data_IF_243316056449
#
_entry.id   IF_243316056449
#
_cell.length_a   1.000
_cell.length_b   1.000
_cell.length_c   1.000
_cell.angle_alpha   90.00
_cell.angle_beta   90.00
_cell.angle_gamma   90.00
#
_symmetry.space_group_name_H-M   'P 1'
#
loop_
_entity.id
_entity.type
_entity.pdbx_description
1 polymer ?
#
# COMPACT_ATOMS: atom_id res chain seq x y z
N UNK A 1 99.37 88.53 78.63
CA UNK A 1 99.73 88.30 76.80
C UNK A 1 99.19 87.32 76.46
N UNK A 2 99.08 86.14 77.77
CA UNK A 2 98.58 85.14 77.87
C UNK A 2 96.60 85.03 77.88
N UNK A 3 95.99 86.41 78.49
CA UNK A 3 94.70 86.28 78.37
C UNK A 3 94.04 87.03 77.25
N UNK A 4 94.59 87.91 76.58
CA UNK A 4 94.28 88.46 75.10
C UNK A 4 94.45 87.51 74.04
N UNK A 5 95.93 86.24 74.04
CA UNK A 5 95.56 85.44 73.16
C UNK A 5 94.23 84.52 73.09
N UNK A 6 94.02 84.09 74.56
CA UNK A 6 92.74 83.49 74.73
C UNK A 6 92.01 84.06 74.38
N UNK A 7 91.10 85.17 74.66
CA UNK A 7 90.15 86.18 74.01
C UNK A 7 90.14 85.90 72.14
N UNK A 8 91.50 86.26 71.74
CA UNK A 8 91.28 86.16 70.17
C UNK A 8 91.05 84.41 69.68
N UNK A 9 92.09 83.89 70.63
CA UNK A 9 91.41 82.30 69.76
C UNK A 9 90.05 82.28 70.36
N UNK A 10 89.26 82.30 71.19
CA UNK A 10 87.61 81.82 71.59
C UNK A 10 86.87 83.06 70.31
N UNK A 11 87.30 84.11 69.98
CA UNK A 11 86.93 85.08 69.01
C UNK A 11 86.77 84.28 67.57
N UNK A 12 87.97 83.69 67.20
CA UNK A 12 88.38 82.79 66.30
C UNK A 12 87.59 81.38 66.03
N UNK A 13 87.63 80.72 66.91
CA UNK A 13 86.85 79.68 66.95
C UNK A 13 85.09 79.70 66.82
N UNK A 14 84.96 81.17 67.78
CA UNK A 14 82.92 81.24 67.55
C UNK A 14 82.80 81.91 65.99
N UNK A 15 83.83 82.36 65.22
CA UNK A 15 83.63 82.89 64.05
C UNK A 15 83.61 81.51 62.73
N UNK A 16 84.33 80.39 63.18
CA UNK A 16 84.70 79.04 62.68
C UNK A 16 83.07 78.74 62.57
N UNK A 17 82.79 78.08 64.13
CA UNK A 17 81.55 77.74 64.50
C UNK A 17 80.63 78.89 63.71
N UNK A 18 80.41 79.92 63.81
CA UNK A 18 79.48 80.75 62.66
C UNK A 18 79.65 80.34 60.86
N UNK A 19 80.93 80.22 60.66
CA UNK A 19 80.69 80.06 59.49
C UNK A 19 80.57 78.29 59.07
N UNK A 20 80.91 77.37 59.53
CA UNK A 20 80.19 76.20 59.79
C UNK A 20 78.81 75.81 59.95
N UNK A 21 78.41 76.82 60.64
CA UNK A 21 76.94 76.38 60.53
C UNK A 21 76.13 77.46 59.63
N UNK A 22 76.62 78.43 58.85
CA UNK A 22 75.86 78.86 57.77
C UNK A 22 76.18 78.36 56.98
N UNK A 23 77.70 77.57 56.43
CA UNK A 23 77.85 76.15 55.18
C UNK A 23 76.48 74.96 55.74
N UNK A 24 76.41 74.77 56.88
CA UNK A 24 75.50 73.92 57.55
C UNK A 24 74.16 73.80 56.71
N UNK A 25 74.05 75.50 57.19
CA UNK A 25 72.00 75.96 56.73
C UNK A 25 72.02 76.16 55.56
N UNK A 26 73.07 76.90 54.59
CA UNK A 26 73.16 76.71 53.49
C UNK A 26 72.81 75.40 52.26
N UNK A 27 73.80 74.53 52.80
CA UNK A 27 73.69 73.23 52.15
C UNK A 27 72.35 72.35 52.03
N UNK A 28 71.66 72.59 53.53
CA UNK A 28 70.39 72.14 54.04
C UNK A 28 69.37 73.00 53.30
N UNK A 29 69.73 73.83 53.24
CA UNK A 29 68.71 74.36 52.63
C UNK A 29 68.39 74.39 50.62
N UNK A 30 69.89 74.02 50.33
CA UNK A 30 70.50 74.15 48.98
C UNK A 30 69.84 72.72 48.28
N UNK A 31 69.80 71.59 48.97
CA UNK A 31 69.34 69.72 49.37
C UNK A 31 68.16 70.06 49.35
N UNK A 32 67.58 71.03 50.28
CA UNK A 32 66.22 71.12 50.26
C UNK A 32 64.99 71.72 48.62
N UNK A 33 65.85 72.56 48.40
CA UNK A 33 65.62 73.12 46.89
C UNK A 33 65.38 71.84 45.81
N UNK A 34 66.85 71.50 45.80
CA UNK A 34 66.98 70.41 44.82
C UNK A 34 66.09 69.69 45.22
N UNK A 35 65.79 69.04 46.44
CA UNK A 35 64.94 67.91 46.49
C UNK A 35 63.26 68.45 45.85
N UNK A 36 63.11 69.24 46.14
CA UNK A 36 62.17 69.98 45.89
C UNK A 36 61.79 70.04 44.29
N UNK A 37 62.77 70.54 43.44
CA UNK A 37 62.99 70.69 41.84
C UNK A 37 62.91 69.08 41.53
N UNK A 38 63.64 68.44 41.97
CA UNK A 38 64.15 67.21 41.55
C UNK A 38 62.33 66.32 41.59
N UNK A 39 61.57 66.40 42.84
CA UNK A 39 60.41 66.29 42.77
C UNK A 39 59.16 66.35 41.62
N UNK A 40 59.59 67.97 41.62
CA UNK A 40 58.41 68.76 40.82
C UNK A 40 59.00 68.21 39.15
N UNK A 41 60.17 67.94 39.06
CA UNK A 41 60.52 67.49 37.58
C UNK A 41 60.38 65.60 37.16
N UNK A 42 60.03 65.11 38.40
CA UNK A 42 59.66 63.77 38.38
C UNK A 42 58.07 63.68 38.50
N UNK A 43 57.65 64.62 39.15
CA UNK A 43 56.06 64.25 38.60
C UNK A 43 55.56 65.19 37.46
N UNK A 44 56.48 65.67 36.94
CA UNK A 44 55.48 66.79 35.34
C UNK A 44 56.10 65.39 34.82
N UNK A 45 57.20 64.67 34.85
CA UNK A 45 57.45 63.81 33.92
C UNK A 45 56.36 62.31 34.16
N UNK A 46 56.42 61.77 34.96
CA UNK A 46 55.08 61.07 35.15
C UNK A 46 54.17 61.47 34.76
N UNK A 47 53.50 62.75 35.11
CA UNK A 47 52.38 63.18 34.50
C UNK A 47 52.33 63.01 32.99
N UNK A 48 52.99 63.54 32.26
CA UNK A 48 53.40 63.53 30.81
C UNK A 48 53.35 62.08 30.26
N UNK A 49 54.18 60.98 31.14
CA UNK A 49 54.30 59.49 30.79
C UNK A 49 52.68 59.07 30.81
N UNK A 50 52.12 59.40 32.09
CA UNK A 50 50.75 59.38 32.59
C UNK A 50 49.75 59.40 30.88
N UNK A 51 49.85 61.24 30.94
CA UNK A 51 49.22 61.48 29.58
C UNK A 51 48.91 61.30 28.11
N UNK A 52 50.63 60.50 27.82
CA UNK A 52 50.68 59.47 26.70
C UNK A 52 50.15 58.30 26.70
N UNK A 53 49.86 57.61 27.59
CA UNK A 53 49.56 56.44 28.06
C UNK A 53 47.82 56.64 27.76
N UNK A 54 47.19 57.36 28.48
CA UNK A 54 45.73 57.49 28.19
C UNK A 54 45.16 57.64 26.88
N UNK A 55 46.48 59.01 26.18
CA UNK A 55 45.83 59.06 24.53
C UNK A 55 46.03 57.92 24.00
N UNK A 56 47.10 57.06 23.91
CA UNK A 56 47.20 55.57 23.47
C UNK A 56 46.04 54.73 23.58
N UNK A 57 45.78 55.15 25.14
CA UNK A 57 44.49 53.56 25.08
C UNK A 57 43.31 54.58 24.52
N UNK A 58 42.94 55.74 24.56
CA UNK A 58 42.33 55.93 23.57
C UNK A 58 42.17 55.95 22.14
N UNK A 59 43.48 56.30 21.27
CA UNK A 59 43.64 55.80 20.21
C UNK A 59 43.17 54.12 20.11
N UNK A 60 43.21 53.61 20.80
CA UNK A 60 43.31 51.89 20.97
C UNK A 60 42.09 51.79 20.76
N UNK A 61 40.99 52.80 21.94
CA UNK A 61 39.79 52.21 21.50
C UNK A 61 38.86 52.64 20.75
N UNK A 62 39.25 53.55 19.93
CA UNK A 62 38.88 54.21 18.63
C UNK A 62 39.18 53.59 17.89
N UNK A 63 40.50 52.62 17.15
CA UNK A 63 41.17 51.95 16.57
C UNK A 63 39.80 50.60 16.86
N UNK A 64 39.80 50.10 18.01
CA UNK A 64 39.33 48.41 17.88
C UNK A 64 37.92 49.17 17.38
N UNK A 65 36.57 50.36 17.77
CA UNK A 65 35.55 51.00 17.22
C UNK A 65 35.54 50.57 16.15
N UNK A 66 36.84 51.26 15.18
CA UNK A 66 36.55 51.67 13.85
C UNK A 66 36.39 49.85 13.21
N UNK A 67 37.25 48.88 14.17
CA UNK A 67 37.45 47.60 13.63
C UNK A 67 36.22 46.63 13.55
N UNK A 68 35.23 47.37 15.18
CA UNK A 68 34.17 45.94 15.07
C UNK A 68 33.26 46.81 14.11
N UNK A 69 33.27 48.15 13.87
CA UNK A 69 32.19 48.49 12.48
C UNK A 69 32.66 48.10 11.20
N UNK A 70 33.90 48.04 11.25
CA UNK A 70 34.60 47.46 9.73
C UNK A 70 34.16 45.77 9.48
N UNK A 71 33.96 45.24 10.69
CA UNK A 71 33.68 43.59 10.49
C UNK A 71 31.97 43.61 10.87
N UNK A 72 31.28 44.93 11.32
CA UNK A 72 29.74 44.60 11.31
C UNK A 72 29.34 44.63 10.16
N UNK A 73 30.46 45.50 9.06
CA UNK A 73 29.76 45.65 7.88
C UNK A 73 30.00 44.84 6.76
N UNK A 74 31.11 44.29 6.92
CA UNK A 74 31.15 42.97 6.42
C UNK A 74 30.53 41.51 6.66
N UNK A 75 29.88 41.31 7.69
CA UNK A 75 28.77 40.28 8.46
C UNK A 75 27.42 40.96 7.66
N UNK A 76 27.45 42.21 7.33
CA UNK A 76 25.89 42.55 6.76
C UNK A 76 26.15 42.21 5.23
N UNK A 77 27.18 42.73 4.75
CA UNK A 77 27.82 42.40 3.02
C UNK A 77 27.43 41.05 2.74
N UNK A 78 27.86 39.78 3.79
CA UNK A 78 28.11 38.26 3.95
C UNK A 78 26.75 37.96 3.92
N UNK A 79 26.00 38.81 4.73
CA UNK A 79 24.09 38.26 5.17
C UNK A 79 23.42 38.65 3.81
N UNK A 80 23.72 39.67 3.07
CA UNK A 80 22.98 39.73 1.85
C UNK A 80 23.61 39.38 0.68
N UNK A 81 24.50 38.70 0.60
CA UNK A 81 25.40 37.46 -0.09
C UNK A 81 24.57 36.68 -0.06
N UNK A 82 24.43 35.76 1.52
CA UNK A 82 24.06 34.49 1.39
C UNK A 82 22.40 34.58 0.88
N UNK A 83 21.51 35.72 1.71
CA UNK A 83 20.14 36.17 0.84
C UNK A 83 19.94 36.04 -0.72
N UNK A 84 20.89 36.56 -1.61
CA UNK A 84 21.41 36.85 -2.76
C UNK A 84 20.98 35.12 -3.30
N UNK A 85 22.44 34.49 -2.76
CA UNK A 85 22.65 33.11 -3.17
C UNK A 85 21.76 32.10 -2.40
N UNK A 86 20.88 32.16 -1.80
CA UNK A 86 20.06 31.92 -1.27
C UNK A 86 18.64 31.95 -2.14
N UNK A 87 18.32 32.96 -2.60
CA UNK A 87 17.35 33.20 -3.67
C UNK A 87 17.88 32.76 -4.94
N UNK A 88 18.69 32.89 -5.66
CA UNK A 88 19.59 32.10 -6.56
C UNK A 88 19.36 30.71 -6.89
N UNK A 89 19.62 30.06 -5.29
CA UNK A 89 19.79 28.39 -5.59
C UNK A 89 18.09 28.51 -5.32
N UNK A 90 17.25 28.87 -4.76
CA UNK A 90 15.65 28.66 -4.34
C UNK A 90 14.80 28.63 -6.11
N UNK A 91 15.50 30.07 -7.26
CA UNK A 91 14.86 29.98 -8.45
C UNK A 91 15.74 28.77 -9.14
N UNK A 92 16.99 28.49 -9.00
CA UNK A 92 17.54 27.55 -9.75
C UNK A 92 17.31 25.86 -9.49
N UNK A 93 17.02 25.68 -8.33
CA UNK A 93 17.30 24.20 -8.24
C UNK A 93 15.84 24.22 -7.27
N UNK A 94 14.94 24.70 -6.16
CA UNK A 94 13.99 24.20 -5.56
C UNK A 94 12.97 24.74 -6.67
N UNK A 95 12.91 26.04 -7.42
CA UNK A 95 11.62 26.14 -8.41
C UNK A 95 11.23 24.76 -8.73
N UNK A 96 12.57 24.80 -10.36
CA UNK A 96 12.37 23.35 -11.49
C UNK A 96 12.15 22.17 -10.80
N UNK A 97 12.98 21.75 -9.23
CA UNK A 97 12.24 20.78 -8.46
C UNK A 97 11.03 20.49 -8.13
N UNK A 98 10.64 21.14 -7.59
CA UNK A 98 9.18 21.32 -7.23
C UNK A 98 8.49 21.16 -8.62
N UNK A 99 8.58 21.47 -9.85
CA UNK A 99 7.69 21.68 -10.88
C UNK A 99 8.26 20.00 -11.62
N UNK A 100 9.08 19.56 -11.21
CA UNK A 100 9.46 18.42 -12.04
C UNK A 100 9.02 16.97 -10.43
N UNK A 101 8.24 17.16 -10.02
CA UNK A 101 7.63 16.87 -8.61
C UNK A 101 6.50 16.89 -8.74
N UNK A 102 5.75 18.19 -9.36
CA UNK A 102 4.42 18.14 -9.27
C UNK A 102 4.03 17.86 -10.73
N UNK A 103 4.78 17.57 -11.82
CA UNK A 103 4.64 16.77 -13.18
C UNK A 103 4.72 15.65 -12.80
N UNK A 104 5.20 14.57 -12.29
CA UNK A 104 5.56 13.46 -11.88
C UNK A 104 4.57 13.17 -10.99
N UNK A 105 4.00 13.95 -9.96
CA UNK A 105 3.01 13.31 -8.75
C UNK A 105 1.78 13.07 -10.21
N UNK A 106 1.67 13.75 -11.20
CA UNK A 106 0.33 14.59 -11.69
C UNK A 106 0.73 12.84 -12.83
N UNK A 107 1.50 13.04 -13.42
CA UNK A 107 1.79 11.89 -14.16
C UNK A 107 1.23 10.78 -13.80
N UNK A 108 2.15 10.38 -12.69
CA UNK A 108 1.79 9.13 -12.08
C UNK A 108 0.13 9.16 -11.48
N UNK A 109 -0.19 10.17 -11.08
CA UNK A 109 -2.13 10.12 -10.55
C UNK A 109 -2.79 9.94 -12.07
N UNK A 110 -2.27 10.44 -12.82
CA UNK A 110 -3.05 10.23 -14.73
C UNK A 110 -2.73 8.86 -15.03
N UNK A 111 -1.73 8.08 -14.51
CA UNK A 111 -1.62 6.93 -14.97
C UNK A 111 -2.71 6.15 -14.12
N UNK A 112 -2.27 6.06 -12.65
CA UNK A 112 -3.03 5.44 -11.98
C UNK A 112 -4.84 5.65 -12.19
N UNK A 113 -5.31 6.75 -12.78
CA UNK A 113 -6.65 6.73 -12.90
C UNK A 113 -7.18 5.98 -14.20
N UNK A 114 -5.91 6.28 -15.66
CA UNK A 114 -5.92 5.45 -16.78
C UNK A 114 -6.42 3.92 -16.42
N UNK A 115 -5.36 2.84 -15.48
CA UNK A 115 -4.80 1.58 -15.00
C UNK A 115 -6.41 1.72 -14.60
N UNK A 116 -6.83 2.40 -13.31
CA UNK A 116 -8.31 2.49 -12.70
C UNK A 116 -9.42 1.82 -13.59
N UNK A 117 -9.74 3.29 -14.03
CA UNK A 117 -10.60 3.19 -15.33
C UNK A 117 -10.33 1.92 -16.51
N UNK A 118 -9.40 1.68 -16.85
CA UNK A 118 -8.86 0.53 -17.79
C UNK A 118 -9.88 -0.76 -17.04
N UNK A 119 -9.50 -1.34 -15.94
CA UNK A 119 -10.02 -2.58 -15.23
C UNK A 119 -11.66 -2.16 -14.72
N UNK A 120 -11.56 -1.01 -14.62
CA UNK A 120 -13.39 -0.88 -14.52
C UNK A 120 -13.97 -1.07 -15.52
N UNK A 121 -13.52 -0.73 -17.05
CA UNK A 121 -14.05 -0.93 -18.36
C UNK A 121 -13.78 -2.54 -18.96
N UNK A 122 -12.96 -2.72 -18.55
CA UNK A 122 -12.48 -4.54 -18.75
C UNK A 122 -13.67 -5.29 -18.36
N UNK A 123 -13.62 -4.72 -16.50
CA UNK A 123 -14.33 -5.82 -15.56
C UNK A 123 -16.51 -5.76 -15.74
N UNK A 124 -16.70 -4.09 -16.30
CA UNK A 124 -17.60 -3.88 -17.03
C UNK A 124 -18.12 -4.88 -18.25
N UNK A 125 -17.48 -4.58 -19.09
CA UNK A 125 -17.42 -5.41 -20.35
C UNK A 125 -17.71 -7.11 -20.12
N UNK A 126 -16.45 -7.77 -19.30
CA UNK A 126 -16.95 -8.89 -18.67
C UNK A 126 -18.02 -9.31 -17.73
N UNK A 127 -18.40 -8.39 -17.08
CA UNK A 127 -19.72 -8.59 -16.52
C UNK A 127 -20.95 -8.58 -17.76
N UNK A 128 -21.33 -7.69 -18.35
CA UNK A 128 -22.33 -7.37 -19.44
C UNK A 128 -21.99 -8.93 -20.77
N UNK A 129 -21.39 -9.10 -20.64
CA UNK A 129 -20.84 -10.42 -21.79
C UNK A 129 -21.01 -11.47 -20.47
N UNK A 130 -20.58 -12.14 -19.44
CA UNK A 130 -21.42 -12.75 -18.91
C UNK A 130 -22.83 -12.66 -18.65
N UNK A 131 -23.43 -11.47 -18.50
CA UNK A 131 -24.67 -11.16 -18.13
C UNK A 131 -25.55 -11.51 -19.67
N UNK A 132 -24.89 -11.54 -20.72
CA UNK A 132 -25.35 -11.84 -22.11
C UNK A 132 -25.35 -13.30 -22.32
N UNK A 133 -23.99 -13.65 -21.87
CA UNK A 133 -24.31 -15.14 -21.87
C UNK A 133 -25.30 -16.07 -21.14
N UNK A 134 -25.41 -15.75 -19.60
CA UNK A 134 -26.44 -16.22 -18.93
C UNK A 134 -28.09 -16.12 -19.71
N UNK A 135 -28.23 -14.69 -20.14
CA UNK A 135 -29.48 -14.62 -20.77
C UNK A 135 -29.45 -15.59 -21.90
N UNK A 136 -28.58 -15.75 -23.14
CA UNK A 136 -28.46 -16.96 -23.84
C UNK A 136 -29.03 -18.15 -23.36
N UNK A 137 -28.05 -18.25 -22.44
CA UNK A 137 -28.11 -19.90 -21.98
C UNK A 137 -29.69 -20.00 -21.42
N UNK A 138 -30.21 -19.02 -20.44
CA UNK A 138 -31.66 -19.64 -20.09
C UNK A 138 -32.26 -19.39 -21.24
N UNK A 139 -32.49 -18.44 -22.27
CA UNK A 139 -33.23 -18.19 -23.38
C UNK A 139 -32.99 -19.88 -24.17
N UNK A 140 -31.88 -20.50 -23.93
CA UNK A 140 -32.09 -21.23 -24.66
C UNK A 140 -32.49 -22.94 -24.08
N UNK A 141 -32.21 -22.72 -23.05
CA UNK A 141 -32.59 -23.67 -21.82
C UNK A 141 -34.14 -23.58 -21.80
N UNK A 142 -34.79 -22.35 -21.47
CA UNK A 142 -36.32 -22.48 -21.70
C UNK A 142 -36.99 -23.02 -22.86
N UNK A 143 -36.61 -22.41 -24.12
CA UNK A 143 -36.69 -22.83 -25.74
C UNK A 143 -36.52 -24.37 -25.48
N UNK A 144 -35.22 -24.84 -24.82
CA UNK A 144 -35.11 -26.57 -25.33
C UNK A 144 -36.31 -27.22 -23.85
N UNK A 145 -36.56 -26.65 -22.86
CA UNK A 145 -37.58 -27.55 -22.03
C UNK A 145 -39.10 -27.12 -22.33
N UNK A 146 -38.94 -26.09 -23.35
CA UNK A 146 -40.05 -26.17 -24.14
C UNK A 146 -40.43 -27.18 -25.42
N UNK A 147 -39.44 -27.00 -26.12
CA UNK A 147 -39.55 -27.89 -27.15
C UNK A 147 -39.91 -29.59 -26.16
N UNK A 148 -38.96 -30.03 -25.37
CA UNK A 148 -39.14 -31.23 -24.45
C UNK A 148 -40.53 -31.20 -23.87
N UNK A 149 -41.06 -30.57 -23.54
CA UNK A 149 -42.37 -30.41 -23.17
C UNK A 149 -43.66 -30.50 -24.50
N UNK A 150 -43.36 -30.23 -25.22
CA UNK A 150 -44.23 -30.35 -26.58
C UNK A 150 -44.14 -31.51 -27.29
N UNK A 151 -42.89 -31.97 -27.16
CA UNK A 151 -42.55 -33.29 -28.00
C UNK A 151 -42.88 -34.68 -27.11
N UNK A 152 -42.79 -34.60 -25.55
CA UNK A 152 -43.69 -35.08 -24.78
C UNK A 152 -44.81 -35.20 -24.80
N UNK A 153 -45.73 -34.25 -24.80
CA UNK A 153 -47.31 -34.01 -25.37
C UNK A 153 -47.52 -35.14 -26.29
N UNK A 154 -46.90 -34.48 -27.65
CA UNK A 154 -46.86 -35.00 -28.77
C UNK A 154 -46.99 -36.73 -28.83
N UNK A 155 -45.93 -36.82 -28.04
CA UNK A 155 -45.58 -38.34 -27.25
C UNK A 155 -46.76 -39.37 -26.88
N UNK A 156 -47.66 -38.39 -25.67
CA UNK A 156 -48.43 -39.05 -25.05
C UNK A 156 -49.42 -39.01 -26.16
N UNK A 157 -50.15 -38.39 -27.31
CA UNK A 157 -51.02 -38.47 -28.12
C UNK A 157 -50.55 -39.51 -28.95
N UNK A 158 -49.57 -39.48 -29.66
CA UNK A 158 -48.54 -40.35 -30.25
C UNK A 158 -48.94 -41.70 -29.27
N UNK A 159 -48.55 -42.03 -28.39
CA UNK A 159 -48.73 -43.18 -27.60
C UNK A 159 -50.12 -43.94 -27.49
N UNK A 160 -50.94 -43.49 -27.81
CA UNK A 160 -52.66 -44.12 -28.00
C UNK A 160 -52.38 -44.35 -29.83
N UNK A 161 -51.88 -43.73 -30.13
CA UNK A 161 -51.74 -43.92 -31.99
C UNK A 161 -50.78 -44.98 -32.01
N UNK A 162 -49.47 -44.85 -31.62
CA UNK A 162 -48.25 -46.02 -31.78
C UNK A 162 -48.24 -47.40 -30.59
N UNK A 163 -48.92 -47.39 -29.80
CA UNK A 163 -49.15 -48.63 -29.43
C UNK A 163 -50.09 -49.38 -30.46
N UNK A 164 -51.18 -49.16 -30.86
CA UNK A 164 -51.69 -49.54 -32.51
C UNK A 164 -51.14 -50.08 -33.44
N UNK A 165 -50.15 -49.34 -33.64
CA UNK A 165 -49.56 -49.65 -35.07
C UNK A 165 -48.09 -50.73 -34.26
N UNK A 166 -47.57 -50.33 -33.25
CA UNK A 166 -46.82 -51.06 -33.13
C UNK A 166 -47.43 -52.42 -32.44
N UNK A 167 -48.89 -52.76 -31.87
CA UNK A 167 -49.32 -53.92 -31.55
C UNK A 167 -49.68 -54.34 -33.26
N UNK A 168 -49.75 -53.67 -34.52
CA UNK A 168 -49.98 -54.15 -35.60
C UNK A 168 -49.03 -54.50 -35.77
N UNK A 169 -47.84 -53.98 -36.18
CA UNK A 169 -46.40 -54.55 -36.22
C UNK A 169 -45.90 -55.87 -35.37
N UNK A 170 -46.06 -55.74 -34.45
CA UNK A 170 -45.84 -56.92 -33.72
C UNK A 170 -46.62 -58.08 -33.40
N UNK A 171 -47.94 -57.80 -33.91
CA UNK A 171 -49.21 -59.15 -33.54
C UNK A 171 -48.38 -60.50 -34.70
N UNK A 172 -47.81 -59.90 -35.92
CA UNK A 172 -47.71 -61.21 -36.74
C UNK A 172 -46.40 -61.73 -36.35
N UNK A 173 -45.26 -60.93 -35.86
CA UNK A 173 -44.29 -61.48 -35.61
C UNK A 173 -44.50 -62.66 -34.29
N UNK A 174 -45.31 -61.90 -33.11
CA UNK A 174 -45.72 -62.90 -32.24
C UNK A 174 -46.82 -64.39 -32.59
N UNK A 175 -47.64 -63.99 -33.65
CA UNK A 175 -48.33 -65.04 -33.84
C UNK A 175 -47.23 -65.92 -35.13
N UNK A 176 -46.28 -65.64 -35.69
CA UNK A 176 -45.02 -66.36 -36.41
C UNK A 176 -44.77 -67.17 -35.42
N UNK A 177 -44.16 -66.65 -34.13
CA UNK A 177 -43.23 -67.23 -33.51
C UNK A 177 -44.47 -68.03 -32.55
N UNK A 178 -45.38 -67.75 -32.02
CA UNK A 178 -46.67 -68.92 -31.33
C UNK A 178 -46.97 -70.32 -32.44
N UNK A 179 -46.82 -69.59 -33.75
CA UNK A 179 -47.35 -70.53 -34.72
C UNK A 179 -46.53 -71.76 -35.33
N UNK A 180 -44.63 -71.18 -34.91
CA UNK A 180 -44.00 -72.00 -35.35
C UNK A 180 -43.75 -73.20 -34.63
N UNK A 181 -44.40 -73.92 -33.76
CA UNK A 181 -44.36 -74.78 -32.83
C UNK A 181 -45.40 -75.38 -33.32
N UNK A 182 -46.71 -74.99 -34.00
CA UNK A 182 -47.62 -75.82 -34.54
C UNK A 182 -47.25 -76.07 -36.35
N UNK A 183 -46.39 -75.44 -36.85
CA UNK A 183 -46.06 -75.52 -38.09
C UNK A 183 -44.81 -76.21 -38.12
N UNK A 184 -44.21 -76.81 -37.12
CA UNK A 184 -42.95 -77.88 -36.83
C UNK A 184 -43.34 -79.44 -36.58
N UNK A 185 -44.41 -79.73 -36.21
CA UNK A 185 -45.07 -80.21 -35.98
C UNK A 185 -46.05 -81.50 -37.16
N UNK A 186 -45.39 -82.09 -37.49
CA UNK A 186 -45.36 -83.12 -38.59
C UNK A 186 -46.50 -84.49 -38.31
N UNK A 187 -46.09 -84.42 -37.25
CA UNK A 187 -47.02 -85.77 -36.34
C UNK A 187 -47.28 -85.45 -35.25
N UNK A 188 -48.26 -84.98 -34.28
CA UNK A 188 -48.51 -84.87 -33.55
C UNK A 188 -49.35 -86.45 -32.72
N UNK A 189 -48.18 -87.71 -32.60
CA UNK A 189 -48.56 -88.81 -32.22
C UNK A 189 -48.83 -88.52 -30.74
N UNK A 190 -50.06 -88.66 -30.39
CA UNK A 190 -51.09 -88.63 -28.93
C UNK A 190 -50.88 -90.12 -28.77
N UNK A 191 -49.97 -90.34 -27.68
CA UNK A 191 -49.96 -91.57 -27.23
C UNK A 191 -51.42 -91.51 -25.74
N UNK A 192 -52.21 -91.96 -26.28
CA UNK A 192 -53.46 -91.57 -25.56
C UNK A 192 -53.11 -93.20 -24.57
N UNK A 193 -52.87 -93.44 -23.43
CA UNK A 193 -53.05 -94.64 -22.85
C UNK A 193 -54.84 -94.34 -21.37
N UNK A 194 -55.74 -94.38 -22.40
CA UNK A 194 -57.22 -94.19 -21.82
C UNK A 194 -57.83 -93.56 -22.42
N UNK A 195 -59.08 -94.59 -22.60
CA UNK A 195 -60.48 -94.30 -23.07
C UNK A 195 -61.01 -92.56 -22.94
N UNK A 196 -61.29 -92.17 -23.99
CA UNK A 196 -62.15 -90.94 -23.90
C UNK A 196 -61.97 -89.96 -24.79
N UNK A 197 -62.64 -89.19 -25.91
CA UNK A 197 -62.86 -89.09 -27.15
C UNK A 197 -61.60 -88.00 -27.11
N UNK A 198 -61.00 -87.92 -28.38
CA UNK A 198 -59.42 -87.30 -28.83
C UNK A 198 -59.80 -86.09 -29.75
N UNK A 199 -59.19 -84.90 -29.26
CA UNK A 199 -59.44 -83.98 -30.45
C UNK A 199 -58.64 -82.25 -30.13
N UNK A 200 -58.19 -81.82 -31.05
CA UNK A 200 -57.11 -80.45 -30.99
C UNK A 200 -57.84 -79.44 -29.69
N UNK A 201 -59.42 -79.32 -29.05
CA UNK A 201 -59.69 -78.93 -28.00
C UNK A 201 -59.03 -78.90 -26.92
N UNK A 202 -58.44 -79.92 -26.48
CA UNK A 202 -57.24 -80.23 -25.38
C UNK A 202 -55.75 -79.02 -25.46
N UNK A 203 -55.34 -79.15 -26.69
CA UNK A 203 -54.32 -78.69 -26.91
C UNK A 203 -54.72 -77.10 -27.25
N UNK A 204 -55.46 -76.44 -27.81
CA UNK A 204 -56.54 -75.56 -27.77
C UNK A 204 -56.03 -75.06 -26.12
N UNK A 205 -56.62 -75.81 -25.11
CA UNK A 205 -56.81 -75.29 -23.93
C UNK A 205 -55.63 -75.16 -22.99
N UNK A 206 -54.79 -76.16 -23.29
CA UNK A 206 -53.58 -76.05 -23.07
C UNK A 206 -52.51 -74.97 -23.58
N UNK A 207 -52.48 -74.62 -24.39
CA UNK A 207 -52.25 -73.54 -25.31
C UNK A 207 -53.04 -72.02 -24.82
N UNK A 208 -54.35 -72.30 -24.19
CA UNK A 208 -55.12 -71.28 -23.51
C UNK A 208 -54.47 -71.20 -22.13
N UNK A 209 -54.15 -72.02 -21.48
CA UNK A 209 -53.97 -72.03 -20.18
C UNK A 209 -52.40 -71.45 -20.06
N UNK A 210 -51.80 -71.60 -20.55
CA UNK A 210 -50.34 -71.65 -21.18
C UNK A 210 -50.64 -69.87 -21.01
N UNK A 211 -51.26 -69.71 -22.25
CA UNK A 211 -51.30 -67.92 -22.54
C UNK A 211 -51.65 -67.19 -21.29
N UNK A 212 -52.77 -68.31 -20.64
CA UNK A 212 -53.83 -67.51 -19.20
C UNK A 212 -52.45 -67.45 -18.15
N UNK A 213 -51.66 -68.18 -18.24
CA UNK A 213 -50.14 -68.33 -16.79
C UNK A 213 -49.50 -67.22 -17.49
N UNK A 214 -48.91 -67.09 -18.54
CA UNK A 214 -47.89 -66.35 -19.39
C UNK A 214 -47.55 -64.89 -18.61
N UNK A 215 -48.71 -64.18 -17.91
CA UNK A 215 -48.50 -62.86 -17.77
C UNK A 215 -48.41 -63.24 -15.90
N UNK A 216 -48.67 -64.50 -15.51
CA UNK A 216 -48.70 -64.72 -14.10
C UNK A 216 -46.92 -65.04 -14.10
N UNK A 217 -46.41 -65.81 -15.03
CA UNK A 217 -44.68 -66.03 -15.37
C UNK A 217 -44.10 -64.68 -15.39
N UNK A 218 -44.34 -63.99 -16.04
CA UNK A 218 -44.07 -62.59 -16.41
C UNK A 218 -44.10 -61.71 -15.44
N UNK A 219 -44.89 -62.01 -14.09
CA UNK A 219 -44.82 -61.28 -13.02
C UNK A 219 -43.83 -61.82 -11.85
N UNK A 220 -43.98 -62.79 -11.74
CA UNK A 220 -42.63 -63.32 -11.36
C UNK A 220 -41.11 -63.21 -11.55
N UNK A 221 -40.84 -62.95 -12.79
CA UNK A 221 -39.66 -63.26 -13.41
C UNK A 221 -39.08 -61.51 -13.49
N UNK A 222 -40.25 -60.43 -13.65
CA UNK A 222 -39.37 -58.84 -13.89
C UNK A 222 -40.46 -58.26 -12.93
N UNK A 223 -41.35 -58.92 -11.44
CA UNK A 223 -41.96 -57.72 -10.70
C UNK A 223 -43.08 -56.33 -10.98
N UNK A 224 -43.32 -56.90 -12.01
CA UNK A 224 -44.18 -55.86 -13.02
C UNK A 224 -44.95 -56.22 -13.29
N UNK A 225 -46.05 -55.40 -12.42
CA UNK A 225 -48.05 -56.13 -12.95
C UNK A 225 -48.56 -55.06 -13.90
N UNK A 226 -48.33 -55.49 -15.35
CA UNK A 226 -48.90 -55.08 -16.30
C UNK A 226 -50.39 -55.02 -16.38
N UNK A 227 -51.18 -55.78 -16.05
CA UNK A 227 -52.81 -56.22 -15.78
C UNK A 227 -53.06 -54.96 -14.76
N UNK A 228 -52.21 -54.87 -14.11
CA UNK A 228 -53.03 -53.86 -12.43
C UNK A 228 -52.50 -52.46 -13.39
N UNK A 229 -51.54 -52.40 -14.29
CA UNK A 229 -50.63 -50.90 -14.62
C UNK A 229 -52.33 -50.55 -15.84
N UNK A 230 -52.68 -51.48 -16.29
CA UNK A 230 -53.38 -50.83 -17.83
C UNK A 230 -55.13 -50.81 -16.86
N UNK A 231 -55.32 -51.24 -15.93
CA UNK A 231 -56.27 -50.97 -15.18
C UNK A 231 -56.82 -50.15 -14.54
N UNK A 232 -55.91 -49.41 -13.93
CA UNK A 232 -55.34 -48.47 -13.08
C UNK A 232 -55.20 -47.10 -13.67
N UNK A 233 -55.14 -46.94 -15.23
CA UNK A 233 -55.16 -46.34 -15.78
C UNK A 233 -56.37 -46.01 -17.32
N UNK A 234 -57.12 -46.77 -17.05
CA UNK A 234 -58.76 -46.50 -17.78
C UNK A 234 -59.87 -46.40 -16.16
N UNK A 235 -59.49 -45.29 -15.39
CA UNK A 235 -60.67 -44.90 -14.47
C UNK A 235 -59.64 -43.28 -14.43
#
# INVERSE_FOLDING_TARGET
>A
TALADLARLEAKYENDIEVARQQRDFKIKDEGYNREIKTKVATAELAYELQVAITKQTIKEEEMAIKITERAQEIKVQQEEIARREKVLEADVKLPADASKYETEKLAEADLKRVVLEAEATAEAVRLKGEAEAYAIEAKAKAEAEQMVKKADAWKEYQDAAMVDMFLETLPKVVAEVAAPVSSCDKITMVSTGDGPIGIQKMTREILSVVKDLPDAMLDLTGVDITKTVKSRSQ
#
